data_IF_288166236894
#
_entry.id   IF_288166236894
#
_cell.length_a   1.000
_cell.length_b   1.000
_cell.length_c   1.000
_cell.angle_alpha   90.00
_cell.angle_beta   90.00
_cell.angle_gamma   90.00
#
_symmetry.space_group_name_H-M   'P 1'
#
loop_
_entity.id
_entity.type
_entity.pdbx_description
1 polymer ?
#
# COMPACT_ATOMS: atom_id res chain seq x y z
N UNK A 1 1.46 -12.00 22.22
CA UNK A 1 1.66 -11.50 21.10
C UNK A 1 1.76 -10.22 21.00
N UNK A 2 2.97 -9.90 20.17
CA UNK A 2 3.35 -8.37 19.94
C UNK A 2 2.39 -7.79 18.52
N UNK A 3 2.35 -6.72 19.39
CA UNK A 3 1.60 -5.66 18.79
C UNK A 3 0.75 -4.63 19.55
N UNK A 4 -0.21 -3.82 18.48
CA UNK A 4 -0.40 -2.29 19.87
C UNK A 4 -1.79 -3.06 20.21
N UNK A 5 -1.78 -3.27 21.51
CA UNK A 5 -3.49 -3.00 22.15
C UNK A 5 -3.54 -1.97 22.91
N UNK A 6 -5.13 -2.01 22.85
CA UNK A 6 -6.04 -0.58 22.68
C UNK A 6 -7.01 -1.42 24.15
N UNK A 7 -7.07 -0.34 25.29
CA UNK A 7 -8.10 -0.97 25.95
C UNK A 7 -9.03 -0.20 26.13
N UNK A 8 -9.89 -0.19 27.17
CA UNK A 8 -11.67 0.53 27.13
C UNK A 8 -11.28 2.12 26.98
N UNK A 9 -12.00 2.38 26.64
CA UNK A 9 -12.23 4.19 25.82
C UNK A 9 -10.79 4.70 25.14
N UNK A 10 -9.71 3.58 24.88
CA UNK A 10 -8.50 4.47 24.71
C UNK A 10 -8.43 4.47 23.13
N UNK A 11 -7.88 5.40 22.61
CA UNK A 11 -7.25 6.01 21.36
C UNK A 11 -5.85 5.91 20.59
N UNK A 12 -5.99 4.98 19.80
CA UNK A 12 -4.32 5.28 19.38
C UNK A 12 -4.00 5.33 17.60
N UNK A 13 -3.50 6.42 17.61
CA UNK A 13 -3.06 6.79 16.08
C UNK A 13 -1.58 6.59 15.80
N UNK A 14 -1.39 5.87 14.86
CA UNK A 14 -0.24 5.24 14.37
C UNK A 14 0.03 5.68 12.90
N UNK A 15 1.08 6.87 12.80
CA UNK A 15 1.73 7.13 11.68
C UNK A 15 3.16 6.35 11.22
N UNK A 16 3.04 6.25 9.98
CA UNK A 16 4.13 5.76 9.56
C UNK A 16 4.44 6.83 7.79
N UNK A 17 5.84 7.29 8.18
CA UNK A 17 6.13 7.36 6.55
C UNK A 17 7.63 7.16 6.64
N UNK A 18 7.20 6.29 5.17
CA UNK A 18 8.39 5.55 4.29
C UNK A 18 9.23 6.23 3.24
N UNK A 19 10.18 6.72 2.98
CA UNK A 19 10.56 7.03 2.22
C UNK A 19 11.94 6.60 1.38
N UNK A 20 11.99 5.22 0.61
CA UNK A 20 12.99 4.56 0.32
C UNK A 20 13.89 4.70 -0.98
N UNK A 21 15.28 4.23 -1.36
CA UNK A 21 16.01 4.15 -2.72
C UNK A 21 15.54 3.50 -3.36
N UNK A 22 14.80 3.51 -4.90
CA UNK A 22 14.06 2.55 -5.13
C UNK A 22 14.97 1.38 -6.16
N UNK A 23 16.26 1.71 -5.93
CA UNK A 23 17.58 1.01 -7.07
C UNK A 23 17.53 1.70 -8.42
N UNK A 24 18.79 1.02 -9.14
CA UNK A 24 18.63 1.34 -10.45
C UNK A 24 18.44 0.78 -11.56
N UNK A 25 17.32 0.81 -11.96
CA UNK A 25 17.22 -0.16 -13.50
C UNK A 25 17.29 -1.18 -13.29
N UNK A 26 15.96 -1.83 -11.99
CA UNK A 26 15.78 -3.20 -11.84
C UNK A 26 17.21 -3.95 -10.95
N UNK A 27 17.62 -2.91 -10.63
CA UNK A 27 19.29 -3.83 -9.65
C UNK A 27 19.31 -3.41 -8.03
N UNK A 28 19.23 -3.66 -7.28
CA UNK A 28 18.81 -3.08 -6.02
C UNK A 28 17.65 -2.10 -5.73
N UNK A 29 17.42 -1.69 -4.69
CA UNK A 29 15.97 -1.38 -4.22
C UNK A 29 15.50 -2.01 -3.07
N UNK A 30 14.54 -1.54 -2.41
CA UNK A 30 14.27 -1.66 -0.54
C UNK A 30 13.44 -2.80 -1.10
N UNK A 31 13.41 -4.19 -0.02
CA UNK A 31 11.81 -4.47 -0.14
C UNK A 31 11.74 -4.26 1.04
N UNK A 32 9.78 -4.16 1.19
CA UNK A 32 9.34 -3.45 2.51
C UNK A 32 8.32 -4.43 2.50
N UNK A 33 8.68 -5.75 3.35
CA UNK A 33 7.45 -6.61 4.21
C UNK A 33 7.61 -6.72 5.78
N UNK A 34 6.77 -5.90 6.05
CA UNK A 34 6.19 -5.23 7.20
C UNK A 34 4.49 -5.80 7.55
N UNK A 35 4.49 -6.25 8.57
CA UNK A 35 3.35 -7.05 9.34
C UNK A 35 3.24 -6.39 10.59
N UNK A 36 2.10 -5.52 10.26
CA UNK A 36 1.84 -4.36 11.84
C UNK A 36 0.04 -5.05 12.02
N UNK A 37 -0.12 -5.37 13.73
CA UNK A 37 -1.25 -5.76 14.42
C UNK A 37 -1.53 -5.11 15.36
N UNK A 38 -2.74 -4.90 15.26
CA UNK A 38 -3.45 -3.99 16.76
C UNK A 38 -4.46 -4.95 16.94
N UNK A 39 -4.70 -4.70 18.54
CA UNK A 39 -6.02 -5.31 19.23
C UNK A 39 -6.75 -4.35 19.77
N UNK A 40 -7.48 -3.94 19.78
CA UNK A 40 -8.92 -3.08 20.18
C UNK A 40 -9.24 -4.16 21.26
N UNK A 41 -9.20 -4.05 22.36
CA UNK A 41 -8.84 -5.09 23.48
C UNK A 41 -10.84 -4.79 24.49
N UNK A 42 -10.42 -3.33 24.31
CA UNK A 42 -11.35 -2.44 25.73
C UNK A 42 -12.54 -2.29 24.79
N UNK A 43 -13.88 -1.85 25.33
CA UNK A 43 -15.16 -1.63 24.97
C UNK A 43 -14.72 0.25 24.91
N UNK A 44 -15.47 1.08 23.41
CA UNK A 44 -14.97 2.00 22.67
C UNK A 44 -13.47 1.78 22.37
N UNK A 45 -12.72 1.24 22.08
CA UNK A 45 -11.07 1.24 21.90
C UNK A 45 -11.03 1.69 20.12
N UNK A 46 -10.50 2.73 19.65
CA UNK A 46 -9.83 2.81 18.65
C UNK A 46 -8.93 2.79 18.64
N UNK A 47 -8.64 2.55 16.98
CA UNK A 47 -7.36 2.08 16.25
C UNK A 47 -6.93 3.16 15.10
N UNK A 48 -6.16 4.06 14.52
CA UNK A 48 -6.03 4.64 13.48
C UNK A 48 -4.77 4.23 12.67
N UNK A 49 -4.56 3.76 11.52
CA UNK A 49 -3.98 3.73 11.14
C UNK A 49 -3.45 4.45 9.67
N UNK A 50 -2.60 5.32 9.75
CA UNK A 50 -2.07 6.14 8.74
C UNK A 50 -0.69 5.50 8.14
N UNK A 51 -0.67 5.68 6.80
CA UNK A 51 0.77 5.27 5.93
C UNK A 51 1.28 6.25 4.69
N UNK A 52 1.66 6.57 4.18
CA UNK A 52 2.54 7.27 3.61
C UNK A 52 4.17 6.75 2.90
N UNK A 53 3.59 5.75 1.99
CA UNK A 53 5.23 5.20 1.82
C UNK A 53 5.67 5.35 -0.09
N UNK A 54 6.93 5.50 -0.38
CA UNK A 54 7.52 5.42 -1.52
C UNK A 54 8.51 5.32 -1.76
N UNK A 55 9.34 5.03 -2.90
CA UNK A 55 10.22 4.51 -3.28
C UNK A 55 10.84 3.24 -2.92
N UNK A 56 9.70 2.48 -2.65
CA UNK A 56 10.62 1.06 -2.53
C UNK A 56 10.41 0.28 -3.97
N UNK A 57 11.46 -0.58 -4.47
CA UNK A 57 11.30 -2.11 -5.52
C UNK A 57 10.25 -2.43 -5.05
N UNK A 58 9.54 -3.19 -3.98
CA UNK A 58 8.55 -4.10 -3.72
C UNK A 58 8.00 -3.24 -2.36
N UNK A 59 6.91 -3.21 -2.19
CA UNK A 59 6.16 -3.60 -1.06
C UNK A 59 5.02 -4.21 -0.86
N UNK A 60 5.22 -5.01 0.44
CA UNK A 60 4.04 -5.73 0.37
C UNK A 60 3.28 -5.52 2.11
N UNK A 61 2.54 -5.12 2.65
CA UNK A 61 1.91 -4.78 3.72
C UNK A 61 0.40 -4.47 3.64
N UNK A 62 0.02 -4.98 4.76
CA UNK A 62 -0.99 -5.79 5.22
C UNK A 62 -0.92 -5.26 7.06
N UNK A 63 -1.51 -4.15 7.42
CA UNK A 63 -1.42 -3.72 8.72
C UNK A 63 -2.89 -4.14 8.99
N UNK A 64 -2.98 -4.62 10.11
CA UNK A 64 -4.48 -5.31 10.83
C UNK A 64 -4.66 -5.17 12.08
N UNK A 65 -6.67 -4.84 12.31
CA UNK A 65 -6.62 -4.47 13.46
C UNK A 65 -7.93 -5.69 13.64
N UNK A 66 -8.17 -5.66 15.26
CA UNK A 66 -8.60 -6.92 15.65
C UNK A 66 -9.63 -6.36 16.99
N UNK A 67 -11.04 -6.18 16.54
CA UNK A 67 -12.00 -5.36 16.61
C UNK A 67 -12.79 -6.21 17.88
N UNK A 68 -12.10 -6.58 19.24
CA UNK A 68 -12.84 -7.35 20.03
C UNK A 68 -13.53 -6.66 21.10
N UNK A 69 -13.35 -5.41 21.12
CA UNK A 69 -14.30 -4.54 21.98
C UNK A 69 -15.70 -4.26 21.83
N UNK A 70 -16.75 -4.07 22.21
CA UNK A 70 -17.81 -3.68 21.86
C UNK A 70 -17.92 -2.03 20.96
N UNK A 71 -18.69 -1.91 20.48
CA UNK A 71 -18.57 -0.11 19.58
C UNK A 71 -16.52 0.20 19.13
N UNK A 72 -15.95 -1.08 19.18
CA UNK A 72 -14.26 -1.20 18.83
C UNK A 72 -14.60 -0.34 17.75
N UNK A 73 -13.60 0.89 16.85
CA UNK A 73 -13.53 1.26 15.55
C UNK A 73 -12.15 1.20 15.13
N UNK A 74 -11.72 0.66 13.81
CA UNK A 74 -11.00 0.71 12.96
C UNK A 74 -11.05 1.22 11.94
N UNK A 75 -9.85 2.66 12.02
CA UNK A 75 -9.87 3.30 10.99
C UNK A 75 -8.32 3.31 9.91
N UNK A 76 -8.30 2.91 8.55
CA UNK A 76 -7.26 2.96 7.72
C UNK A 76 -7.18 3.72 6.83
N UNK A 77 -6.11 4.90 6.71
CA UNK A 77 -5.41 5.87 5.77
C UNK A 77 -4.23 5.12 4.89
N UNK A 78 -4.10 5.00 3.60
CA UNK A 78 -2.99 4.79 2.89
C UNK A 78 -2.97 5.93 1.61
N UNK A 79 -1.52 6.11 1.24
CA UNK A 79 -1.09 6.81 0.70
C UNK A 79 -0.02 6.05 0.06
N UNK A 80 -0.12 5.60 -0.98
CA UNK A 80 1.08 5.23 -1.97
C UNK A 80 1.14 5.44 -3.27
N UNK A 81 3.10 5.89 -3.57
CA UNK A 81 3.59 6.53 -5.07
C UNK A 81 4.60 5.55 -5.17
N UNK A 82 4.30 4.94 -6.41
CA UNK A 82 4.91 3.87 -6.84
C UNK A 82 5.27 4.76 -8.79
N UNK A 83 6.49 4.76 -8.69
CA UNK A 83 6.97 5.32 -10.58
C UNK A 83 7.80 3.93 -10.86
N UNK A 84 7.96 4.07 -12.52
CA UNK A 84 8.65 2.95 -13.47
C UNK A 84 8.30 1.35 -12.89
N UNK A 85 9.46 0.55 -12.40
CA UNK A 85 8.84 -0.90 -12.43
C UNK A 85 8.54 -0.87 -10.57
N UNK A 86 8.28 -0.51 -10.20
CA UNK A 86 8.14 -0.29 -8.78
C UNK A 86 6.81 -0.95 -8.05
N UNK A 87 6.82 -1.98 -7.43
CA UNK A 87 5.61 -2.57 -7.28
C UNK A 87 5.24 -2.66 -5.84
N UNK A 88 3.71 -2.23 -5.59
CA UNK A 88 3.23 -2.13 -4.58
C UNK A 88 1.98 -3.00 -4.50
N UNK A 89 2.08 -3.81 -3.34
CA UNK A 89 0.52 -4.50 -2.82
C UNK A 89 0.47 -4.33 -1.38
N UNK A 90 -0.58 -3.04 -1.38
CA UNK A 90 -0.71 -2.96 -0.06
C UNK A 90 -2.16 -2.34 0.27
N UNK A 91 -2.68 -2.95 1.43
CA UNK A 91 -4.05 -3.27 2.07
C UNK A 91 -4.00 -3.10 3.88
N UNK A 92 -5.40 -3.79 4.07
CA UNK A 92 -5.44 -3.22 5.70
C UNK A 92 -6.20 -4.98 5.87
N UNK A 93 -5.96 -5.60 6.57
CA UNK A 93 -7.11 -6.59 7.72
C UNK A 93 -7.87 -6.08 8.65
N UNK A 94 -8.93 -6.25 8.56
CA UNK A 94 -9.88 -5.63 9.99
C UNK A 94 -10.62 -7.00 10.59
N UNK A 95 -10.54 -7.53 11.49
CA UNK A 95 -11.08 -8.68 11.88
C UNK A 95 -12.29 -8.18 12.97
N UNK A 96 -13.70 -8.49 12.85
CA UNK A 96 -14.47 -8.08 13.30
C UNK A 96 -15.18 -8.95 14.47
N UNK A 97 -15.72 -8.85 15.91
CA UNK A 97 -15.51 -9.76 16.90
C UNK A 97 -16.56 -9.37 17.49
N UNK A 98 -16.29 -7.88 17.96
CA UNK A 98 -17.49 -7.56 19.22
C UNK A 98 -18.63 -6.59 18.40
N UNK A 99 -19.52 -6.45 19.32
CA UNK A 99 -20.66 -5.60 18.75
C UNK A 99 -20.93 -4.54 18.11
N UNK A 100 -21.78 -3.95 17.28
CA UNK A 100 -21.52 -2.82 16.99
C UNK A 100 -20.52 -1.72 16.21
N UNK A 101 -19.23 -2.92 15.71
CA UNK A 101 -18.31 -2.51 15.61
C UNK A 101 -18.37 -1.71 13.92
N UNK A 102 -16.98 -0.68 13.65
CA UNK A 102 -16.82 0.34 12.51
C UNK A 102 -15.75 0.34 11.50
N UNK A 103 -15.56 0.63 10.75
CA UNK A 103 -14.58 0.39 9.92
C UNK A 103 -14.21 1.68 9.19
N UNK A 104 -13.79 2.29 8.82
CA UNK A 104 -13.48 3.62 7.75
C UNK A 104 -11.80 3.34 7.35
N UNK A 105 -12.46 2.66 5.65
CA UNK A 105 -11.09 2.68 4.80
C UNK A 105 -10.88 3.90 3.76
N UNK A 106 -9.77 4.44 3.88
CA UNK A 106 -9.35 5.22 2.65
C UNK A 106 -8.44 4.79 2.23
N UNK A 107 -7.99 4.74 0.66
CA UNK A 107 -7.44 4.28 0.22
C UNK A 107 -6.86 5.40 -0.85
N UNK A 108 -5.31 5.92 -0.93
CA UNK A 108 -5.50 6.07 -2.13
C UNK A 108 -3.86 6.25 -3.32
N UNK A 109 -4.03 5.54 -4.46
CA UNK A 109 -2.30 5.32 -5.19
C UNK A 109 -2.44 6.24 -5.85
N UNK A 110 -1.07 6.67 -6.25
CA UNK A 110 -0.50 7.50 -7.04
C UNK A 110 0.60 6.63 -7.75
N UNK A 111 0.39 6.87 -9.28
CA UNK A 111 1.59 5.89 -10.26
C UNK A 111 1.89 7.29 -10.68
N UNK A 112 3.36 7.62 -10.99
CA UNK A 112 3.66 8.20 -11.24
C UNK A 112 4.37 7.78 -12.54
N UNK A 113 3.78 7.84 -13.59
CA UNK A 113 4.26 7.82 -14.91
C UNK A 113 5.61 8.12 -15.48
N UNK A 114 6.55 7.14 -16.06
CA UNK A 114 7.51 7.76 -15.99
C UNK A 114 7.82 8.20 -17.06
N UNK A 115 8.78 9.18 -16.79
CA UNK A 115 8.65 10.59 -17.58
C UNK A 115 9.33 9.98 -19.23
N UNK A 116 8.53 10.37 -20.11
CA UNK A 116 9.20 10.11 -21.79
C UNK A 116 10.47 9.92 -22.01
N UNK A 117 11.65 10.71 -21.43
CA UNK A 117 13.01 10.83 -21.81
C UNK A 117 13.54 9.78 -21.33
N UNK A 118 13.01 8.37 -20.44
CA UNK A 118 13.63 7.41 -19.89
C UNK A 118 13.47 6.34 -20.39
N UNK A 119 12.57 6.45 -21.76
CA UNK A 119 12.11 5.61 -22.59
C UNK A 119 13.32 5.85 -23.54
N UNK A 120 14.09 4.77 -24.18
CA UNK A 120 15.35 5.68 -25.66
C UNK A 120 14.56 4.93 -26.43
N UNK A 121 13.02 4.23 -26.80
CA UNK A 121 12.32 4.31 -27.99
C UNK A 121 11.40 4.98 -28.23
N UNK A 122 10.90 6.04 -27.31
CA UNK A 122 9.65 7.06 -27.15
C UNK A 122 10.42 8.30 -28.17
N UNK A 123 11.55 8.38 -28.49
CA UNK A 123 11.75 9.62 -29.48
C UNK A 123 12.23 9.06 -31.22
N UNK A 124 11.99 7.86 -31.00
CA UNK A 124 12.49 7.43 -32.50
C UNK A 124 11.13 6.29 -33.19
N UNK A 125 10.04 7.03 -33.61
CA UNK A 125 9.07 6.19 -34.58
C UNK A 125 7.56 7.00 -34.71
N UNK A 126 7.31 8.08 -34.38
CA UNK A 126 6.00 9.04 -34.53
C UNK A 126 6.93 10.13 -35.80
N UNK A 127 7.81 9.63 -36.95
CA UNK A 127 7.55 10.92 -38.06
C UNK A 127 7.56 10.03 -39.26
N UNK A 128 7.70 8.57 -39.11
CA UNK A 128 7.64 7.70 -40.59
C UNK A 128 6.83 6.77 -41.40
N UNK A 129 5.68 6.65 -40.59
CA UNK A 129 4.05 6.62 -41.17
C UNK A 129 3.91 5.13 -41.05
N UNK A 130 4.58 3.91 -40.68
CA UNK A 130 4.79 2.73 -40.79
C UNK A 130 3.82 2.17 -40.00
N UNK A 131 2.76 1.37 -40.24
CA UNK A 131 2.00 0.73 -39.16
C UNK A 131 2.73 -0.16 -38.21
N UNK A 132 2.18 -0.03 -36.68
CA UNK A 132 2.86 -0.95 -35.59
C UNK A 132 2.66 -2.03 -35.71
N UNK A 133 3.51 -3.65 -35.94
CA UNK A 133 3.63 -4.82 -35.48
C UNK A 133 2.53 -5.26 -35.03
N UNK A 134 1.23 -5.93 -35.27
CA UNK A 134 -0.10 -6.70 -34.26
C UNK A 134 1.13 -7.49 -33.07
N UNK A 135 0.74 -7.05 -32.05
CA UNK A 135 0.81 -7.87 -30.78
C UNK A 135 0.23 -9.14 -30.67
N UNK A 136 1.06 -10.33 -30.87
CA UNK A 136 0.89 -11.72 -31.16
C UNK A 136 -0.02 -11.79 -30.20
N UNK A 137 -1.27 -12.57 -30.18
CA UNK A 137 -1.85 -13.08 -29.22
C UNK A 137 -2.14 -13.80 -28.20
N UNK A 138 -0.57 -14.48 -28.04
CA UNK A 138 0.08 -15.84 -27.49
C UNK A 138 0.68 -15.61 -26.06
N UNK A 139 0.52 -14.10 -25.63
CA UNK A 139 1.04 -13.85 -24.59
C UNK A 139 0.31 -14.14 -22.92
N UNK A 140 0.35 -15.18 -22.58
CA UNK A 140 0.16 -15.89 -21.06
C UNK A 140 0.56 -15.30 -19.99
N UNK A 141 -0.03 -14.74 -19.21
CA UNK A 141 0.54 -14.46 -18.01
C UNK A 141 1.26 -15.31 -16.87
N UNK A 142 2.25 -14.93 -16.57
CA UNK A 142 2.89 -15.48 -15.44
C UNK A 142 2.59 -14.64 -14.66
#
# INVERSE_FOLDING_TARGET
>A
MGGIIIHKDAEVKYSTVQNWFPGDNNTGGILNFVTKRALCEGENSKMSWTQSETGSAITWKYPSCILRGDNSIGEFYSVALTSGHQQADTGTKMIHIGKNHALNHYFKRHFRRPQPEQLPWAGKNYADGKPTPEISPNATPC
#
